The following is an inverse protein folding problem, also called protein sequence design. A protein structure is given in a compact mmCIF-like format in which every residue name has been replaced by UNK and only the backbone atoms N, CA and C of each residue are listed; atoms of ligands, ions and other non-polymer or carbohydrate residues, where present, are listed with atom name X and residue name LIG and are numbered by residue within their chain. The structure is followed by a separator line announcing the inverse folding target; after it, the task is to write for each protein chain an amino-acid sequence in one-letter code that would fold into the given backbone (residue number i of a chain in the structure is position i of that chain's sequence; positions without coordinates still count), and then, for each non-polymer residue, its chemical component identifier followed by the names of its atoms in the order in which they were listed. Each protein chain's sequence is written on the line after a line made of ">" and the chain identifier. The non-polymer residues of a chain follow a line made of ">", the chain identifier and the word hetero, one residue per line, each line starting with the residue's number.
data_IF_886222902137
#
_entry.id   IF_886222902137
#
_cell.length_a   1.000
_cell.length_b   1.000
_cell.length_c   1.000
_cell.angle_alpha   90.00
_cell.angle_beta   90.00
_cell.angle_gamma   90.00
#
_symmetry.space_group_name_H-M   'P 1'
#
loop_
_entity.id
_entity.type
_entity.pdbx_description
1 polymer ?
#
# COMPACT_ATOMS: atom_id res chain seq x y z
N UNK A 1 28.43 -14.44 2.60
CA UNK A 1 27.45 -13.05 2.69
C UNK A 1 28.02 -12.53 1.75
N UNK A 2 27.55 -12.28 0.81
CA UNK A 2 28.23 -11.31 -0.93
C UNK A 2 28.68 -10.33 -0.69
N UNK A 3 29.98 -10.34 -1.14
CA UNK A 3 31.11 -8.95 -1.65
C UNK A 3 30.06 -8.17 -1.74
N UNK A 4 28.95 -7.94 -2.44
CA UNK A 4 28.44 -6.80 -2.63
C UNK A 4 27.50 -6.36 -1.73
N UNK A 5 27.11 -6.78 -0.89
CA UNK A 5 26.07 -6.36 0.42
C UNK A 5 27.39 -5.39 0.98
N UNK A 6 27.99 -5.79 1.46
CA UNK A 6 29.64 -5.14 1.99
C UNK A 6 29.50 -3.74 0.38
N UNK A 7 30.05 -3.43 -0.09
CA UNK A 7 29.65 -2.47 -1.50
C UNK A 7 28.96 -1.59 -0.73
N UNK A 8 27.50 -2.18 -0.96
CA UNK A 8 26.46 -1.05 -0.42
C UNK A 8 26.26 -0.84 0.48
N UNK A 9 26.81 -1.66 1.63
CA UNK A 9 26.80 -0.72 3.17
C UNK A 9 28.33 0.56 3.07
N UNK A 10 28.86 0.18 2.58
CA UNK A 10 30.47 1.83 2.22
C UNK A 10 29.66 2.61 1.58
N UNK A 11 28.85 2.25 0.30
CA UNK A 11 28.58 2.96 -0.56
C UNK A 11 27.21 4.34 0.38
N UNK A 12 26.64 3.14 1.12
CA UNK A 12 25.51 4.05 1.97
C UNK A 12 26.00 5.09 3.62
N UNK A 13 27.37 4.48 3.90
CA UNK A 13 28.08 5.40 4.84
C UNK A 13 28.67 6.57 4.47
N UNK A 14 29.43 6.49 3.27
CA UNK A 14 29.64 7.68 2.19
C UNK A 14 28.76 8.81 2.08
N UNK A 15 28.12 8.60 1.23
CA UNK A 15 26.70 9.14 0.96
C UNK A 15 26.15 10.11 2.32
N UNK A 16 25.87 9.42 3.77
CA UNK A 16 25.55 9.91 4.89
C UNK A 16 25.94 11.01 5.05
N UNK A 17 27.75 10.67 5.07
CA UNK A 17 28.69 11.82 5.66
C UNK A 17 28.80 12.95 4.44
N UNK A 18 28.54 12.45 2.76
CA UNK A 18 28.68 13.77 2.32
C UNK A 18 27.38 14.92 2.79
N UNK A 19 26.30 14.21 3.22
CA UNK A 19 24.85 14.78 2.98
C UNK A 19 25.22 15.52 4.76
N UNK A 20 25.86 15.07 5.95
CA UNK A 20 26.25 15.71 6.55
C UNK A 20 27.27 16.88 6.57
N UNK A 21 28.85 16.70 5.40
CA UNK A 21 28.97 17.75 5.38
C UNK A 21 28.55 18.98 4.58
N UNK A 22 27.74 18.68 3.85
CA UNK A 22 26.55 19.53 2.94
C UNK A 22 25.63 20.38 3.75
N UNK A 23 25.63 20.10 4.91
CA UNK A 23 24.59 20.72 5.47
C UNK A 23 23.24 20.06 5.61
N UNK A 24 23.11 19.02 4.60
CA UNK A 24 21.53 18.90 4.28
C UNK A 24 21.28 17.91 6.04
N UNK A 25 20.04 18.13 6.40
CA UNK A 25 19.66 17.05 7.56
C UNK A 25 19.49 15.89 7.63
N UNK A 26 20.43 14.82 7.87
CA UNK A 26 20.49 13.26 8.35
C UNK A 26 19.14 13.15 9.05
N UNK A 27 18.31 12.76 7.83
CA UNK A 27 17.07 12.02 8.55
C UNK A 27 17.38 11.06 9.67
N UNK A 28 16.98 11.40 11.19
CA UNK A 28 17.72 10.76 11.71
C UNK A 28 17.04 9.04 11.68
N UNK A 29 17.79 7.99 12.09
CA UNK A 29 16.71 6.85 12.22
C UNK A 29 15.99 6.54 12.89
N UNK A 30 15.77 7.55 14.06
CA UNK A 30 15.22 7.56 15.20
C UNK A 30 13.82 8.65 14.91
N UNK A 31 14.10 9.40 14.27
CA UNK A 31 12.83 10.17 13.52
C UNK A 31 12.53 9.78 12.03
N UNK A 32 13.41 8.40 11.70
CA UNK A 32 12.20 7.82 10.70
C UNK A 32 10.88 7.66 11.18
N UNK A 33 11.27 7.23 12.79
CA UNK A 33 10.29 6.17 13.40
C UNK A 33 8.32 7.30 13.65
N UNK A 34 9.06 8.48 13.56
CA UNK A 34 8.23 9.77 13.87
C UNK A 34 8.17 10.45 12.52
N UNK A 35 7.99 10.07 11.90
CA UNK A 35 6.93 11.01 10.68
C UNK A 35 5.61 11.36 11.31
N UNK A 36 5.55 12.13 12.00
CA UNK A 36 4.08 12.53 12.95
C UNK A 36 3.05 12.91 11.69
N UNK A 37 3.42 12.56 10.53
CA UNK A 37 1.93 12.39 9.77
C UNK A 37 0.36 11.93 9.97
N UNK A 38 -0.39 11.69 9.74
CA UNK A 38 -1.78 11.46 9.90
C UNK A 38 -1.66 10.07 9.46
N UNK A 39 -2.05 8.88 10.41
CA UNK A 39 -2.58 7.77 10.01
C UNK A 39 -3.50 7.69 9.44
N UNK A 40 -3.66 6.75 8.11
CA UNK A 40 -5.19 6.65 7.68
C UNK A 40 -5.09 5.03 7.46
N UNK A 41 -6.06 4.39 7.23
CA UNK A 41 -6.68 3.19 6.64
C UNK A 41 -6.89 3.56 5.40
N UNK A 42 -7.26 4.31 5.17
CA UNK A 42 -7.41 3.97 3.12
C UNK A 42 -6.81 5.63 2.19
N UNK A 43 -6.04 5.73 1.19
CA UNK A 43 -6.02 6.98 0.61
C UNK A 43 -6.08 6.57 -0.54
N UNK A 44 -6.11 7.56 -1.76
CA UNK A 44 -6.20 7.48 -2.97
C UNK A 44 -4.89 7.50 -3.75
N UNK A 45 -5.00 6.57 -4.14
CA UNK A 45 -3.53 6.14 -5.18
C UNK A 45 -4.33 5.70 -6.92
N UNK A 46 -2.91 5.74 -7.19
CA UNK A 46 -2.71 5.20 -8.53
C UNK A 46 -1.95 3.96 -8.75
N UNK A 47 -2.17 2.79 -9.45
CA UNK A 47 -1.09 2.31 -10.03
C UNK A 47 -1.05 2.47 -11.04
N UNK A 48 0.82 2.35 -11.35
CA UNK A 48 1.62 2.80 -12.43
C UNK A 48 2.11 1.23 -13.09
N UNK A 49 1.48 1.50 -14.11
CA UNK A 49 2.54 -0.06 -14.94
C UNK A 49 4.21 0.99 -15.05
N UNK A 50 5.09 -0.31 -14.58
CA UNK A 50 6.63 0.86 -15.00
C UNK A 50 6.80 -0.41 -16.15
N UNK A 51 7.91 -0.05 -17.19
CA UNK A 51 8.73 -0.66 -17.81
C UNK A 51 8.95 -2.30 -17.49
N UNK A 52 8.47 -3.38 -17.82
CA UNK A 52 8.82 -4.84 -17.05
C UNK A 52 7.77 -5.58 -16.80
N UNK A 53 6.42 -4.94 -16.74
CA UNK A 53 5.27 -5.44 -15.80
C UNK A 53 5.31 -5.53 -14.42
N UNK A 54 5.84 -4.28 -13.85
CA UNK A 54 5.41 -4.04 -12.36
C UNK A 54 4.64 -2.96 -12.40
N UNK A 55 3.79 -3.40 -11.32
CA UNK A 55 2.68 -2.24 -11.04
C UNK A 55 3.18 -1.40 -9.73
N UNK A 56 3.14 -0.23 -9.27
CA UNK A 56 3.78 0.76 -8.31
C UNK A 56 2.95 1.34 -8.22
N UNK A 57 1.86 1.12 -6.16
CA UNK A 57 1.23 1.85 -5.95
C UNK A 57 1.89 3.37 -5.35
N UNK A 58 0.77 4.77 -5.47
CA UNK A 58 1.57 5.83 -5.26
C UNK A 58 0.44 6.83 -5.35
N UNK A 59 0.74 7.62 -4.03
CA UNK A 59 -0.26 8.66 -3.54
C UNK A 59 -0.75 9.45 -5.17
N UNK A 60 -1.96 9.52 -5.15
CA UNK A 60 -2.85 10.41 -6.02
C UNK A 60 -2.49 12.03 -6.28
N UNK A 61 -2.34 12.65 -5.31
CA UNK A 61 -1.66 13.81 -5.65
C UNK A 61 -0.10 14.14 -5.74
N UNK A 62 0.57 12.98 -5.99
CA UNK A 62 2.10 13.09 -6.30
C UNK A 62 2.31 13.18 -8.01
N UNK A 63 2.40 14.32 -8.08
CA UNK A 63 2.43 14.60 -9.49
C UNK A 63 4.26 14.30 -10.32
N UNK A 64 4.68 14.07 -9.87
CA UNK A 64 6.56 14.15 -10.01
C UNK A 64 6.86 13.04 -10.92
N UNK A 65 5.85 11.60 -10.32
CA UNK A 65 5.83 10.70 -11.41
C UNK A 65 5.94 10.40 -12.98
N UNK A 66 4.97 11.43 -12.93
CA UNK A 66 4.57 11.41 -14.79
C UNK A 66 5.71 11.54 -15.46
N UNK A 67 6.68 12.19 -14.78
CA UNK A 67 8.12 12.39 -15.78
C UNK A 67 9.20 11.39 -15.47
N UNK A 68 9.25 10.73 -14.47
CA UNK A 68 10.19 10.03 -13.85
C UNK A 68 10.10 8.44 -13.81
N UNK A 69 8.70 7.96 -14.12
CA UNK A 69 8.17 6.46 -13.99
C UNK A 69 7.87 6.57 -15.74
N UNK A 70 7.80 7.08 -16.37
CA UNK A 70 8.10 6.58 -17.82
C UNK A 70 6.44 5.87 -18.29
N UNK A 71 5.70 6.03 -17.54
CA UNK A 71 4.27 5.39 -17.39
C UNK A 71 3.85 4.76 -18.47
N UNK A 72 3.58 3.52 -18.94
CA UNK A 72 2.76 3.41 -20.01
C UNK A 72 1.39 2.76 -20.05
N UNK A 73 0.77 3.01 -18.48
CA UNK A 73 -0.39 2.51 -18.14
C UNK A 73 -0.83 3.46 -17.09
N UNK A 74 -1.50 3.93 -15.98
CA UNK A 74 -1.99 4.12 -15.02
C UNK A 74 -3.53 3.94 -14.69
N UNK A 75 -4.15 3.62 -13.69
CA UNK A 75 -5.48 2.87 -12.96
C UNK A 75 -5.20 3.89 -11.56
N UNK A 76 -6.02 4.52 -11.44
CA UNK A 76 -6.88 5.20 -10.03
C UNK A 76 -7.71 4.59 -9.48
N UNK A 77 -7.60 4.54 -7.84
CA UNK A 77 -8.21 3.83 -7.09
C UNK A 77 -8.24 4.49 -5.70
N UNK A 78 -8.74 3.50 -4.66
CA UNK A 78 -7.93 3.62 -3.66
C UNK A 78 -7.28 2.28 -3.01
N UNK A 79 -6.11 2.38 -2.04
CA UNK A 79 -6.01 1.91 -1.34
C UNK A 79 -6.22 1.40 0.35
N UNK A 80 -6.69 0.17 0.71
CA UNK A 80 -7.14 -0.07 2.40
C UNK A 80 -5.92 -0.67 2.46
N UNK A 81 -5.72 -0.44 3.85
CA UNK A 81 -4.88 -1.07 5.03
C UNK A 81 -5.15 -2.60 4.83
N UNK A 82 -4.54 -3.24 4.97
CA UNK A 82 -4.54 -4.70 5.47
C UNK A 82 -4.31 -5.25 6.85
N UNK A 83 -3.63 -4.29 7.82
CA UNK A 83 -3.65 -4.71 9.61
C UNK A 83 -3.66 -3.34 10.10
N UNK A 84 -2.36 -2.85 9.48
CA UNK A 84 -1.96 -1.47 10.14
C UNK A 84 -2.12 -0.48 9.38
N UNK A 85 -2.58 1.07 10.05
CA UNK A 85 -2.65 2.08 9.18
C UNK A 85 -1.08 2.68 8.92
N UNK A 86 -1.58 3.20 7.20
CA UNK A 86 -0.10 3.71 6.60
C UNK A 86 -0.01 5.51 6.97
N UNK A 87 0.87 5.74 7.17
CA UNK A 87 1.13 6.98 7.20
C UNK A 87 0.57 7.88 5.69
N UNK A 88 -0.34 9.34 5.79
CA UNK A 88 -0.63 9.60 4.82
C UNK A 88 0.31 9.85 3.22
N UNK A 89 0.28 9.94 2.73
CA UNK A 89 0.77 9.73 1.29
C UNK A 89 2.57 8.85 1.49
N UNK A 90 2.61 7.89 1.84
CA UNK A 90 3.21 6.95 1.98
C UNK A 90 3.02 6.19 0.77
N UNK A 91 4.42 5.77 0.00
CA UNK A 91 4.12 5.17 -1.55
C UNK A 91 4.68 3.55 -0.93
N UNK A 92 5.33 3.06 -0.03
CA UNK A 92 5.57 2.05 0.36
C UNK A 92 4.81 1.25 1.10
N UNK A 93 3.38 0.93 1.01
CA UNK A 93 2.40 0.42 1.82
C UNK A 93 2.20 -0.90 1.03
N UNK A 94 1.29 -1.22 2.10
CA UNK A 94 0.69 -2.68 2.11
C UNK A 94 -1.07 -3.04 2.10
N UNK A 95 -1.66 -3.26 1.43
CA UNK A 95 -2.67 -3.28 1.67
C UNK A 95 -3.63 -3.88 -0.15
N UNK A 96 -5.06 -3.57 0.05
CA UNK A 96 -5.94 -4.25 -0.95
C UNK A 96 -5.92 -3.04 -2.25
N UNK A 97 -5.72 -2.34 -2.78
CA UNK A 97 -6.16 -1.38 -3.65
C UNK A 97 -7.58 -2.06 -4.71
N UNK A 98 -8.45 -0.92 -4.68
CA UNK A 98 -9.49 -1.04 -5.23
C UNK A 98 -10.18 -0.31 -6.52
N UNK A 99 -9.67 -0.73 -8.20
CA UNK A 99 -9.49 0.37 -8.73
C UNK A 99 -11.12 1.22 -9.12
N UNK A 100 -11.12 2.38 -9.48
CA UNK A 100 -12.84 3.45 -9.46
C UNK A 100 -13.25 2.72 -10.61
N UNK A 101 -12.48 2.79 -11.90
CA UNK A 101 -13.27 2.34 -12.84
C UNK A 101 -13.57 1.00 -13.51
N UNK A 102 -13.63 -0.27 -12.56
CA UNK A 102 -14.03 -1.27 -12.92
C UNK A 102 -14.43 -1.98 -11.38
N UNK A 103 -13.91 -1.70 -10.54
CA UNK A 103 -14.19 -1.79 -8.92
C UNK A 103 -13.01 -2.95 -8.89
N UNK A 104 -12.15 -3.90 -9.78
CA UNK A 104 -11.44 -5.04 -9.16
C UNK A 104 -10.70 -4.01 -8.22
N UNK A 105 -9.97 -5.48 -7.53
CA UNK A 105 -9.20 -5.36 -6.55
C UNK A 105 -7.51 -6.17 -7.13
N UNK A 106 -6.66 -5.31 -6.36
CA UNK A 106 -5.05 -5.77 -6.85
C UNK A 106 -4.83 -6.19 -5.27
N UNK A 107 -4.23 -6.92 -5.03
CA UNK A 107 -3.01 -6.98 -3.42
C UNK A 107 -1.98 -5.84 -3.79
N UNK A 108 -1.73 -5.04 -3.06
CA UNK A 108 -0.13 -4.16 -3.19
C UNK A 108 0.70 -4.48 -1.54
N UNK A 109 2.00 -5.25 -2.24
CA UNK A 109 2.87 -5.58 -1.50
C UNK A 109 4.30 -4.33 -0.77
N UNK A 110 4.63 -3.40 0.33
CA UNK A 110 5.60 -2.52 -0.05
C UNK A 110 5.44 -1.82 -1.21
N UNK A 111 4.50 -1.42 -1.24
CA UNK A 111 4.44 -0.48 -2.63
C UNK A 111 3.93 -0.87 -3.95
N UNK A 112 3.75 -2.46 -3.98
CA UNK A 112 4.29 -3.02 -5.60
C UNK A 112 3.20 -3.51 -5.46
N UNK A 113 2.37 -3.98 -6.74
CA UNK A 113 1.32 -5.01 -6.75
C UNK A 113 1.71 -6.30 -7.14
N UNK A 114 1.16 -7.69 -6.56
CA UNK A 114 1.38 -8.69 -6.53
C UNK A 114 1.04 -9.03 -8.05
N UNK A 115 2.18 -10.22 -8.53
CA UNK A 115 1.60 -10.39 -9.93
C UNK A 115 1.03 -11.36 -9.79
N UNK A 116 -0.57 -11.84 -10.89
CA UNK A 116 -0.89 -12.70 -11.11
C UNK A 116 -0.22 -13.47 -12.29
N UNK A 117 -1.23 -14.00 -13.22
CA UNK A 117 -1.11 -14.28 -14.64
C UNK A 117 -1.24 -13.41 -15.68
N UNK A 118 -0.01 -12.83 -15.84
CA UNK A 118 -0.46 -11.88 -17.11
C UNK A 118 -0.21 -10.19 -16.97
N UNK A 119 -0.50 -9.62 -15.32
CA UNK A 119 -0.52 -8.39 -14.87
C UNK A 119 -0.42 -8.67 -13.25
N UNK A 120 -0.76 -6.82 -12.60
CA UNK A 120 -1.33 -7.10 -11.63
C UNK A 120 -2.48 -7.86 -10.99
N UNK A 121 -2.32 -8.79 -9.84
CA UNK A 121 -2.94 -10.45 -9.92
C UNK A 121 -4.67 -10.00 -9.35
N UNK A 122 -5.81 -8.86 -10.36
CA UNK A 122 -6.40 -8.31 -10.27
C UNK A 122 -7.97 -9.58 -9.88
N UNK A 123 -8.43 -9.27 -9.15
CA UNK A 123 -10.02 -9.96 -8.55
C UNK A 123 -11.23 -9.25 -8.73
N UNK A 124 -12.01 -9.95 -8.98
CA UNK A 124 -13.32 -9.43 -8.73
C UNK A 124 -14.32 -8.64 -8.00
N UNK A 125 -13.67 -9.35 -6.58
CA UNK A 125 -14.07 -9.08 -5.53
C UNK A 125 -13.06 -9.48 -4.46
N UNK A 126 -12.90 -8.55 -3.38
CA UNK A 126 -11.97 -8.58 -2.32
C UNK A 126 -12.03 -9.85 -1.22
N UNK A 127 -13.39 -10.39 -0.93
CA UNK A 127 -13.11 -12.28 -0.65
C UNK A 127 -12.98 -13.18 -1.78
N UNK A 128 -12.31 -12.63 -3.16
CA UNK A 128 -11.66 -13.39 -3.69
C UNK A 128 -10.03 -13.65 -3.11
N UNK A 129 -9.47 -12.69 -2.42
CA UNK A 129 -8.43 -13.57 -1.44
C UNK A 129 -8.50 -14.23 -0.33
N UNK A 130 -8.16 -15.50 -0.32
CA UNK A 130 -8.15 -16.31 0.91
C UNK A 130 -7.48 -16.04 2.50
N UNK A 131 -6.60 -15.63 2.45
CA UNK A 131 -6.13 -13.92 3.49
C UNK A 131 -7.42 -13.65 4.26
N UNK A 132 -8.15 -12.57 3.11
CA UNK A 132 -8.95 -12.06 3.76
C UNK A 132 -10.02 -12.71 4.33
N UNK A 133 -10.97 -13.54 3.48
CA UNK A 133 -12.25 -14.96 4.36
C UNK A 133 -11.17 -15.42 5.36
N UNK A 134 -9.98 -15.93 5.62
CA UNK A 134 -9.48 -16.10 6.87
C UNK A 134 -9.60 -15.35 8.27
N UNK A 135 -8.94 -13.69 7.76
CA UNK A 135 -9.10 -13.02 8.89
C UNK A 135 -10.66 -12.59 9.38
N UNK A 136 -12.05 -12.44 8.38
CA UNK A 136 -13.02 -12.20 8.48
C UNK A 136 -13.70 -12.94 9.51
N UNK A 137 -13.33 -14.71 8.67
CA UNK A 137 -13.61 -16.14 10.09
C UNK A 137 -12.79 -16.23 10.95
N UNK A 138 -12.33 -15.47 11.34
CA UNK A 138 -11.37 -15.19 12.85
C UNK A 138 -12.18 -14.21 13.40
N UNK A 139 -11.96 -12.52 12.80
CA UNK A 139 -13.06 -12.03 13.31
C UNK A 139 -14.68 -12.58 13.87
N UNK A 140 -14.94 -13.32 13.07
CA UNK A 140 -16.24 -13.41 13.32
C UNK A 140 -16.08 -14.70 14.41
N UNK A 141 -15.25 -15.08 15.24
CA UNK A 141 -14.92 -15.68 16.32
C UNK A 141 -15.11 -16.01 17.57
N UNK A 142 -14.86 -14.05 17.47
CA UNK A 142 -14.87 -12.77 18.34
C UNK A 142 -16.12 -12.65 18.69
N UNK A 143 -16.72 -12.75 19.88
CA UNK A 143 -18.26 -12.07 20.15
C UNK A 143 -18.77 -10.68 19.78
N UNK A 144 -17.54 -10.06 19.99
CA UNK A 144 -17.80 -8.34 19.73
C UNK A 144 -17.89 -7.75 18.21
N UNK A 145 -16.84 -8.52 17.67
CA UNK A 145 -16.46 -8.31 15.83
C UNK A 145 -17.86 -9.02 15.19
N UNK A 146 -18.17 -10.07 15.99
CA UNK A 146 -19.58 -11.01 15.34
C UNK A 146 -21.01 -9.93 15.81
N UNK A 147 -21.07 -9.49 16.84
CA UNK A 147 -22.53 -8.76 16.79
C UNK A 147 -22.57 -7.72 16.50
N UNK A 148 -21.14 -6.65 16.06
CA UNK A 148 -21.04 -5.91 15.33
C UNK A 148 -21.19 -5.76 13.93
N UNK A 149 -21.01 -6.99 13.04
CA UNK A 149 -21.00 -7.42 11.76
C UNK A 149 -22.66 -7.50 11.95
N UNK A 150 -23.28 -8.88 12.52
CA UNK A 150 -24.78 -8.88 12.83
C UNK A 150 -25.53 -7.59 12.75
N UNK A 151 -25.41 -6.57 13.60
CA UNK A 151 -25.94 -4.42 14.28
C UNK A 151 -25.83 -4.37 12.50
N UNK A 152 -24.79 -4.63 11.98
CA UNK A 152 -24.23 -3.70 10.46
C UNK A 152 -25.36 -4.26 9.76
N UNK A 153 -25.26 -6.05 9.46
CA UNK A 153 -26.47 -5.65 8.64
C UNK A 153 -28.40 -6.11 8.94
N UNK A 154 -28.63 -5.98 10.27
CA UNK A 154 -29.42 -5.59 10.68
C UNK A 154 -30.05 -4.22 10.18
N UNK A 155 -29.08 -3.19 10.50
CA UNK A 155 -29.21 -2.00 10.09
C UNK A 155 -29.30 -1.83 8.49
N UNK A 156 -28.85 -2.49 7.57
CA UNK A 156 -29.01 -2.62 5.85
C UNK A 156 -30.55 -2.87 5.94
N UNK A 157 -30.43 -3.53 6.32
CA UNK A 157 -32.15 -4.43 5.74
C UNK A 157 -32.78 -3.67 6.71
N UNK A 158 -33.27 -3.37 7.50
CA UNK A 158 -33.60 -2.12 7.70
C UNK A 158 -33.99 -0.86 7.23
N UNK A 159 -32.96 -0.52 6.32
CA UNK A 159 -32.72 0.55 5.33
C UNK A 159 -33.02 0.34 4.14
N UNK A 160 -32.91 -0.99 3.91
CA UNK A 160 -33.14 -1.40 1.91
C UNK A 160 -34.82 -1.97 2.47
N UNK A 161 -35.53 -0.92 2.93
CA UNK A 161 -37.02 -1.53 2.81
C UNK A 161 -38.35 -0.04 2.51
#
# INVERSE_FOLDING_TARGET
>A
MSDVAADALERIEELRRRMEEEGEPVADAAAAGSLGGELVFEQRMRLVECPGSAWYAVPADEDWMHDALADEASVAGTLYASDEPFPLRAAAVTGYFQADGDGRWARVAAGRAEVGEGDAGWRARLEDFPEVVAQFEECMRVSEYRHAAEQAVMKLLASGG
#
